data_IF_751763247786
#
_entry.id   IF_751763247786
#
_cell.length_a   1.000
_cell.length_b   1.000
_cell.length_c   1.000
_cell.angle_alpha   90.00
_cell.angle_beta   90.00
_cell.angle_gamma   90.00
#
_symmetry.space_group_name_H-M   'P 1'
#
loop_
_entity.id
_entity.type
_entity.pdbx_description
1 polymer ?
#
# COMPACT_ATOMS: atom_id res chain seq x y z
N UNK A 1 78.59 -31.94 1.88
CA UNK A 1 77.65 -32.32 2.33
C UNK A 1 76.86 -30.83 3.06
N UNK A 2 75.88 -30.68 2.58
CA UNK A 2 74.96 -29.53 2.81
C UNK A 2 73.66 -29.97 2.40
N UNK A 3 72.62 -30.14 3.82
CA UNK A 3 71.43 -30.10 3.65
C UNK A 3 70.27 -28.94 3.71
N UNK A 4 69.71 -28.46 2.88
CA UNK A 4 68.81 -27.17 3.26
C UNK A 4 67.01 -27.75 3.56
N UNK A 5 67.02 -27.57 4.51
CA UNK A 5 65.47 -28.20 5.22
C UNK A 5 64.82 -26.66 4.70
N UNK A 6 63.71 -26.99 3.55
CA UNK A 6 62.60 -26.15 3.28
C UNK A 6 61.58 -26.56 4.62
N UNK A 7 61.05 -25.32 5.27
CA UNK A 7 59.89 -25.27 6.00
C UNK A 7 58.32 -24.86 5.11
N UNK A 8 57.71 -25.93 5.33
CA UNK A 8 56.31 -25.60 4.54
C UNK A 8 55.87 -24.76 5.80
N UNK A 9 55.28 -23.34 5.85
CA UNK A 9 54.34 -22.49 6.54
C UNK A 9 52.94 -23.08 5.96
N UNK A 10 52.32 -23.92 6.89
CA UNK A 10 50.86 -23.90 6.17
C UNK A 10 50.20 -22.70 7.24
N UNK A 11 49.64 -21.72 6.20
CA UNK A 11 48.61 -20.58 6.88
C UNK A 11 47.28 -21.24 6.69
N UNK A 12 46.95 -21.60 8.05
CA UNK A 12 45.96 -21.53 8.13
C UNK A 12 44.59 -20.33 7.94
N UNK A 13 44.08 -20.12 6.75
CA UNK A 13 42.97 -19.47 6.65
C UNK A 13 41.91 -19.48 7.16
N UNK A 14 41.38 -19.25 8.47
CA UNK A 14 39.85 -19.46 9.12
C UNK A 14 39.68 -18.06 8.50
N UNK A 15 38.77 -18.74 7.74
CA UNK A 15 37.32 -17.62 7.11
C UNK A 15 35.87 -17.60 8.47
N UNK A 16 35.95 -16.66 9.12
CA UNK A 16 34.84 -16.22 9.16
C UNK A 16 33.89 -15.95 8.81
N UNK A 17 33.14 -16.79 8.63
CA UNK A 17 31.86 -16.18 8.21
C UNK A 17 31.00 -15.41 9.21
N UNK A 18 30.65 -14.34 9.30
CA UNK A 18 30.26 -13.53 9.76
C UNK A 18 28.58 -13.81 9.66
N UNK A 19 27.93 -14.57 10.32
CA UNK A 19 26.13 -14.14 10.83
C UNK A 19 25.82 -13.02 10.24
N UNK A 20 25.01 -12.92 9.18
CA UNK A 20 24.06 -11.55 9.30
C UNK A 20 23.02 -11.71 10.55
N UNK A 21 23.21 -10.87 11.06
CA UNK A 21 22.34 -9.92 12.55
C UNK A 21 21.09 -10.31 11.94
N UNK A 22 20.08 -11.49 12.79
CA UNK A 22 18.88 -11.34 12.72
C UNK A 22 17.84 -10.58 12.91
N UNK A 23 17.48 -10.77 11.40
CA UNK A 23 16.21 -9.30 11.39
C UNK A 23 14.84 -9.34 12.77
N UNK A 24 14.58 -8.24 13.37
CA UNK A 24 14.11 -8.05 14.28
C UNK A 24 13.22 -6.75 14.23
N UNK A 25 11.85 -6.95 15.00
CA UNK A 25 10.80 -5.71 14.63
C UNK A 25 11.40 -4.06 15.17
N UNK A 26 11.14 -3.28 14.11
CA UNK A 26 11.39 -1.84 14.00
C UNK A 26 12.81 -1.74 12.86
N UNK A 27 13.17 -2.73 12.44
CA UNK A 27 14.39 -2.73 11.57
C UNK A 27 13.55 -2.38 10.10
N UNK A 28 14.77 -1.55 9.45
CA UNK A 28 14.03 -1.05 8.01
C UNK A 28 15.11 -1.45 7.08
N UNK A 29 14.50 -1.91 6.06
CA UNK A 29 14.90 -3.39 5.02
C UNK A 29 14.91 -2.76 3.64
N UNK A 30 16.01 -2.99 3.28
CA UNK A 30 15.76 -2.54 1.44
C UNK A 30 15.56 -3.64 0.54
N UNK A 31 14.50 -4.18 0.27
CA UNK A 31 13.92 -5.49 -0.58
C UNK A 31 13.42 -4.60 -2.06
N UNK A 32 13.58 -5.64 -2.79
CA UNK A 32 12.68 -5.87 -4.13
C UNK A 32 11.45 -5.94 -4.04
N UNK A 33 10.48 -5.28 -4.25
CA UNK A 33 9.31 -5.41 -4.68
C UNK A 33 8.59 -6.92 -4.91
N UNK A 34 9.16 -7.27 -5.34
CA UNK A 34 9.12 -9.39 -6.13
C UNK A 34 9.27 -10.50 -4.71
N UNK A 35 10.06 -9.51 -3.58
CA UNK A 35 10.10 -10.27 -1.83
C UNK A 35 9.41 -9.88 -1.18
N UNK A 36 8.31 -9.41 -1.47
CA UNK A 36 6.81 -8.86 -0.80
C UNK A 36 5.85 -9.58 -1.12
N UNK A 37 5.03 -10.33 0.03
CA UNK A 37 3.74 -10.91 -0.38
C UNK A 37 2.71 -10.38 0.40
N UNK A 38 1.31 -9.87 -0.40
CA UNK A 38 0.44 -9.01 0.09
C UNK A 38 -0.18 -9.79 0.54
N UNK A 39 -0.97 -8.82 2.13
CA UNK A 39 -1.85 -9.64 2.97
C UNK A 39 -3.21 -8.87 2.71
N UNK A 40 -3.38 -9.14 1.54
CA UNK A 40 -5.00 -8.27 1.24
C UNK A 40 -5.05 -9.04 -0.19
N UNK A 41 -6.38 -9.53 -0.90
CA UNK A 41 -6.09 -9.82 -2.34
C UNK A 41 -6.48 -8.92 -3.09
N UNK A 42 -6.92 -7.63 -2.63
CA UNK A 42 -7.52 -6.71 -3.20
C UNK A 42 -7.24 -5.20 -3.38
N UNK A 43 -7.22 -4.20 -3.97
CA UNK A 43 -6.77 -2.75 -4.22
C UNK A 43 -8.01 -2.11 -4.82
N UNK A 44 -7.71 -1.02 -4.46
CA UNK A 44 -8.37 -0.47 -5.73
C UNK A 44 -7.43 0.31 -6.87
N UNK A 45 -7.85 -0.57 -7.81
CA UNK A 45 -7.15 -0.06 -9.40
C UNK A 45 -7.59 1.33 -9.62
N UNK A 46 -8.55 2.09 -9.23
CA UNK A 46 -8.24 3.60 -9.58
C UNK A 46 -7.78 4.43 -8.83
N UNK A 47 -7.48 4.44 -7.38
CA UNK A 47 -6.35 4.79 -6.84
C UNK A 47 -4.84 4.50 -7.29
N UNK A 48 -4.52 3.36 -7.57
CA UNK A 48 -3.31 3.18 -8.36
C UNK A 48 -3.26 3.87 -9.52
N UNK A 49 -4.45 3.89 -10.81
CA UNK A 49 -4.20 4.68 -11.95
C UNK A 49 -4.13 5.53 -11.60
N UNK A 50 -4.66 6.74 -10.58
CA UNK A 50 -4.42 8.06 -10.23
C UNK A 50 -2.73 8.20 -10.14
N UNK A 51 -2.19 6.86 -9.34
CA UNK A 51 -0.56 6.81 -9.21
C UNK A 51 -0.17 7.14 -10.59
N UNK A 52 -0.17 5.79 -11.17
CA UNK A 52 0.35 6.23 -12.28
C UNK A 52 -0.26 7.26 -13.63
N UNK A 53 -0.81 7.68 -13.45
CA UNK A 53 -1.43 9.00 -14.38
C UNK A 53 -0.32 10.02 -14.07
N UNK A 54 -0.35 10.28 -12.81
CA UNK A 54 0.00 11.50 -11.92
C UNK A 54 2.16 11.18 -12.44
N UNK A 55 2.57 9.95 -12.50
CA UNK A 55 4.00 9.37 -12.61
C UNK A 55 4.08 9.57 -13.96
N UNK A 56 3.70 9.40 -15.07
CA UNK A 56 3.64 9.60 -16.13
C UNK A 56 3.63 11.10 -16.61
N UNK A 57 3.21 11.72 -15.87
CA UNK A 57 3.69 13.68 -16.22
C UNK A 57 4.36 14.10 -15.65
N UNK A 58 4.35 13.70 -14.39
CA UNK A 58 5.27 14.37 -13.47
C UNK A 58 6.30 13.33 -12.52
N UNK A 59 7.52 13.17 -13.13
CA UNK A 59 8.42 12.79 -12.58
C UNK A 59 9.02 13.44 -11.05
N UNK A 60 9.12 14.68 -10.80
CA UNK A 60 8.74 14.87 -9.60
C UNK A 60 8.26 13.89 -8.67
N UNK A 61 6.69 14.03 -8.89
CA UNK A 61 5.81 13.30 -8.12
C UNK A 61 6.06 12.16 -7.37
N UNK A 62 6.74 11.42 -8.73
CA UNK A 62 7.33 10.03 -8.76
C UNK A 62 8.24 9.70 -7.20
N UNK A 63 9.46 10.63 -7.52
CA UNK A 63 10.54 11.01 -6.92
C UNK A 63 9.73 11.36 -5.08
N UNK A 64 9.03 12.05 -5.08
CA UNK A 64 8.66 12.44 -3.96
C UNK A 64 7.87 11.24 -2.84
N UNK A 65 6.80 10.73 -3.52
CA UNK A 65 6.14 9.73 -3.47
C UNK A 65 7.09 8.16 -2.92
N UNK A 66 7.99 8.30 -4.10
CA UNK A 66 9.29 7.20 -3.29
C UNK A 66 10.00 7.11 -2.11
N UNK A 67 10.26 9.09 -2.32
CA UNK A 67 11.16 9.36 -1.11
C UNK A 67 10.03 9.24 0.45
N UNK A 68 8.81 9.60 0.27
CA UNK A 68 8.08 9.91 1.30
C UNK A 68 7.76 8.41 1.68
N UNK A 69 7.67 7.29 1.06
CA UNK A 69 7.47 5.83 1.45
C UNK A 69 8.61 5.31 2.08
N UNK A 70 9.81 5.99 1.97
CA UNK A 70 11.00 4.94 2.25
C UNK A 70 11.13 5.56 3.85
N UNK A 71 10.43 7.03 4.25
CA UNK A 71 10.90 7.81 5.59
C UNK A 71 11.53 8.48 5.72
N UNK A 72 11.92 9.21 4.42
CA UNK A 72 12.78 10.49 4.49
C UNK A 72 11.98 11.78 3.55
N UNK A 73 10.52 11.84 3.96
CA UNK A 73 9.47 12.95 3.33
C UNK A 73 9.53 13.15 2.08
N UNK A 74 8.97 14.36 1.36
CA UNK A 74 8.52 14.80 0.10
C UNK A 74 9.93 15.45 -0.65
N UNK A 75 10.49 15.50 0.12
CA UNK A 75 11.93 17.00 -0.78
C UNK A 75 12.58 16.16 -1.72
N UNK A 76 12.59 16.50 -2.53
CA UNK A 76 13.50 15.93 -3.71
C UNK A 76 14.46 16.62 -4.50
N UNK A 77 15.88 16.29 -5.06
CA UNK A 77 16.55 17.07 -6.25
C UNK A 77 16.60 16.08 -6.68
N UNK A 78 16.49 16.43 -8.29
CA UNK A 78 16.22 15.78 -9.59
C UNK A 78 16.97 16.19 -10.55
N UNK A 79 17.37 15.64 -11.82
CA UNK A 79 17.24 16.13 -13.59
C UNK A 79 16.28 15.95 -14.10
N UNK A 80 16.04 16.17 -15.33
CA UNK A 80 14.84 15.44 -16.23
C UNK A 80 15.44 14.02 -16.53
N UNK A 81 16.84 13.67 -16.41
CA UNK A 81 17.34 12.01 -16.47
C UNK A 81 16.79 11.34 -15.20
N UNK A 82 16.32 11.97 -14.27
CA UNK A 82 16.19 10.94 -12.79
C UNK A 82 15.29 10.11 -13.21
N UNK A 83 16.09 8.51 -12.60
CA UNK A 83 14.83 7.44 -12.41
C UNK A 83 15.21 6.70 -11.11
N UNK A 84 13.80 5.70 -10.78
CA UNK A 84 14.30 4.96 -9.59
C UNK A 84 14.96 3.68 -10.31
N UNK A 85 15.32 3.62 -11.54
CA UNK A 85 15.89 2.79 -11.60
C UNK A 85 17.73 3.20 -11.68
N UNK A 86 18.16 4.17 -11.72
CA UNK A 86 19.46 5.09 -11.36
C UNK A 86 19.21 5.55 -9.80
N UNK A 87 19.48 5.12 -8.70
CA UNK A 87 19.45 5.67 -7.32
C UNK A 87 20.55 6.99 -7.44
N UNK A 88 21.60 6.87 -7.80
CA UNK A 88 22.46 7.79 -7.68
C UNK A 88 22.07 9.27 -8.44
N UNK A 89 20.52 9.04 -9.53
CA UNK A 89 20.12 10.15 -10.49
C UNK A 89 19.13 10.66 -9.59
N UNK A 90 19.19 10.31 -8.35
CA UNK A 90 18.32 11.98 -7.61
C UNK A 90 18.60 11.44 -5.81
N UNK A 91 18.10 12.90 -5.35
CA UNK A 91 18.13 12.60 -3.66
C UNK A 91 16.79 12.47 -2.93
N UNK A 92 16.89 11.74 -2.04
CA UNK A 92 15.83 12.18 -0.77
C UNK A 92 16.61 13.25 -0.02
N UNK A 93 16.07 14.23 0.04
CA UNK A 93 16.93 15.60 1.06
C UNK A 93 16.51 15.00 2.37
N UNK A 94 15.38 14.58 2.92
CA UNK A 94 15.83 14.43 3.85
C UNK A 94 16.65 12.78 4.51
N UNK A 95 17.36 12.01 3.85
CA UNK A 95 18.40 11.63 3.81
C UNK A 95 19.81 12.70 3.82
N UNK A 96 19.80 13.19 2.87
CA UNK A 96 20.97 13.76 2.60
C UNK A 96 21.73 14.52 3.42
N UNK A 97 20.72 15.36 4.13
CA UNK A 97 20.61 16.42 5.08
C UNK A 97 20.24 15.32 6.56
N UNK A 98 20.54 14.49 6.72
CA UNK A 98 21.23 13.83 8.35
C UNK A 98 20.00 13.96 8.83
N UNK A 99 18.82 13.40 8.47
CA UNK A 99 17.89 13.79 9.24
C UNK A 99 17.33 12.08 9.68
N UNK A 100 16.75 12.61 10.68
CA UNK A 100 15.91 10.97 11.05
C UNK A 100 14.77 10.22 10.39
N UNK A 101 15.22 9.29 9.94
CA UNK A 101 14.00 8.81 9.00
C UNK A 101 12.85 8.44 9.69
N UNK A 102 11.66 8.87 9.25
CA UNK A 102 10.57 8.83 9.89
C UNK A 102 9.40 6.98 9.26
N UNK A 103 9.89 6.65 10.34
CA UNK A 103 9.17 4.90 10.08
C UNK A 103 7.73 5.24 10.44
N UNK A 104 7.32 6.58 10.86
CA UNK A 104 5.71 6.53 10.79
C UNK A 104 5.14 6.92 8.97
N UNK A 105 6.20 7.47 8.23
CA UNK A 105 5.67 7.18 6.58
C UNK A 105 5.97 6.24 6.52
N UNK A 106 6.88 5.09 6.35
CA UNK A 106 7.01 3.85 5.86
C UNK A 106 6.40 2.90 5.69
N UNK A 107 6.01 1.79 4.68
CA UNK A 107 5.47 1.04 4.64
C UNK A 107 5.82 -0.16 5.30
N UNK A 108 5.25 -1.08 6.11
CA UNK A 108 5.50 -2.01 6.84
C UNK A 108 4.95 -3.00 6.34
N UNK A 109 5.68 -4.40 7.05
CA UNK A 109 5.92 -5.57 6.93
C UNK A 109 6.26 -6.09 8.03
N UNK A 110 5.12 -7.64 7.97
CA UNK A 110 6.01 -8.80 9.14
C UNK A 110 7.01 -9.79 8.50
N UNK A 111 7.64 -10.69 9.21
CA UNK A 111 8.69 -11.32 9.21
C UNK A 111 7.81 -12.68 9.03
N UNK A 112 7.47 -13.41 8.27
CA UNK A 112 6.78 -14.51 8.72
C UNK A 112 7.59 -15.83 8.20
N UNK A 113 6.79 -17.10 8.28
CA UNK A 113 7.86 -18.62 7.90
C UNK A 113 8.28 -18.03 7.37
N UNK A 114 9.70 -19.28 6.91
CA UNK A 114 10.77 -19.62 5.83
C UNK A 114 11.55 -18.12 5.63
N UNK A 115 11.52 -16.68 6.67
CA UNK A 115 11.96 -15.27 6.56
C UNK A 115 11.45 -14.39 4.80
N UNK A 116 10.25 -15.06 5.27
CA UNK A 116 9.15 -14.27 4.20
C UNK A 116 8.76 -13.08 4.85
N UNK A 117 8.19 -12.00 4.21
CA UNK A 117 8.30 -10.55 4.40
C UNK A 117 6.71 -10.93 3.64
N UNK A 118 5.49 -10.27 4.53
CA UNK A 118 4.29 -9.98 4.56
C UNK A 118 4.11 -8.56 4.35
N UNK A 119 3.32 -8.14 3.44
CA UNK A 119 3.38 -6.39 3.53
C UNK A 119 1.78 -6.22 3.98
N UNK A 120 1.67 -5.46 5.40
CA UNK A 120 0.86 -5.14 6.01
C UNK A 120 0.16 -3.66 5.50
N UNK A 121 0.87 -2.95 5.09
CA UNK A 121 0.61 -1.37 4.68
C UNK A 121 1.55 -1.19 3.48
N UNK A 122 1.35 -0.48 2.43
CA UNK A 122 1.74 0.37 1.31
C UNK A 122 1.14 -0.57 -0.07
N UNK A 123 -0.10 -1.46 -0.05
CA UNK A 123 -0.31 -2.17 -1.45
C UNK A 123 -0.56 -1.60 -2.84
N UNK A 124 -1.26 -0.22 -1.89
CA UNK A 124 -1.94 0.56 -3.60
C UNK A 124 -0.19 1.20 -3.88
N UNK A 125 0.32 1.66 -3.45
CA UNK A 125 1.25 2.31 -3.65
C UNK A 125 2.77 1.70 -3.81
N UNK A 126 2.67 0.54 -3.55
CA UNK A 126 3.90 -0.38 -3.61
C UNK A 126 3.38 -1.17 -4.83
N UNK A 127 1.89 -1.62 -5.23
CA UNK A 127 1.45 -2.01 -6.85
C UNK A 127 1.45 -1.15 -8.02
N UNK A 128 1.70 0.22 -8.35
CA UNK A 128 1.65 1.63 -8.36
C UNK A 128 3.14 1.50 -9.01
N UNK A 129 4.09 1.33 -8.29
CA UNK A 129 5.57 1.30 -7.96
C UNK A 129 5.88 -0.29 -9.27
N UNK A 130 5.05 -1.32 -8.41
CA UNK A 130 5.34 -2.28 -9.43
C UNK A 130 4.91 -2.34 -10.95
N UNK A 131 3.84 -1.84 -11.12
CA UNK A 131 3.47 -1.61 -12.55
C UNK A 131 3.92 -0.73 -13.39
N UNK A 132 4.65 0.79 -12.63
CA UNK A 132 5.24 1.49 -13.27
C UNK A 132 6.76 1.10 -13.77
N UNK A 133 7.62 0.81 -12.64
CA UNK A 133 9.42 0.46 -12.83
C UNK A 133 9.35 -0.94 -12.86
N UNK A 134 8.54 -1.54 -12.05
CA UNK A 134 8.66 -3.60 -12.29
C UNK A 134 9.18 -3.72 -10.87
N UNK A 135 9.12 -5.13 -10.51
CA UNK A 135 9.31 -6.13 -9.74
C UNK A 135 10.46 -6.08 -9.11
N UNK A 136 11.81 -5.46 -9.32
CA UNK A 136 12.72 -5.51 -9.09
C UNK A 136 13.69 -4.39 -8.27
N UNK A 137 12.39 -3.31 -8.38
CA UNK A 137 12.59 -1.86 -7.89
C UNK A 137 12.81 -2.43 -6.27
N UNK A 138 14.26 -1.55 -5.68
CA UNK A 138 14.44 -1.61 -4.35
C UNK A 138 13.28 -0.77 -3.51
N UNK A 139 13.04 -1.40 -2.38
CA UNK A 139 11.77 -0.05 -1.41
C UNK A 139 12.54 -0.59 -0.03
N UNK A 140 12.25 0.15 0.69
CA UNK A 140 12.70 0.63 1.75
C UNK A 140 11.17 0.24 2.67
N UNK A 141 11.32 -1.08 3.54
CA UNK A 141 10.05 -1.42 4.44
C UNK A 141 10.50 -1.38 6.16
N UNK A 142 9.64 -0.92 6.41
CA UNK A 142 9.85 -1.03 8.22
C UNK A 142 9.04 -2.77 8.97
N UNK A 143 9.91 -3.45 9.34
CA UNK A 143 9.54 -4.75 10.00
C UNK A 143 9.00 -4.60 11.42
N UNK A 144 7.19 -4.56 11.52
CA UNK A 144 6.14 -4.23 12.33
C UNK A 144 6.40 -5.22 14.03
N UNK A 145 6.75 -6.89 12.78
CA UNK A 145 6.65 -7.71 13.95
C UNK A 145 7.39 -9.38 13.26
N UNK A 146 7.62 -9.94 14.04
CA UNK A 146 8.96 -11.11 13.67
C UNK A 146 7.86 -12.39 14.30
N UNK A 147 7.40 -13.73 13.31
CA UNK A 147 6.88 -14.69 13.46
C UNK A 147 8.05 -15.99 13.73
N UNK A 148 9.02 -15.35 13.82
CA UNK A 148 10.12 -16.70 13.44
C UNK A 148 10.71 -16.94 15.29
N UNK A 149 9.68 -16.07 16.05
CA UNK A 149 10.27 -16.42 17.88
C UNK A 149 9.83 -17.33 18.03
N UNK A 150 10.68 -17.88 19.15
CA UNK A 150 9.78 -19.49 19.94
C UNK A 150 7.94 -18.41 20.26
N UNK A 151 8.28 -17.45 20.55
CA UNK A 151 6.74 -17.29 21.56
C UNK A 151 5.58 -17.65 20.25
N UNK A 152 5.72 -17.73 19.14
CA UNK A 152 4.84 -17.35 17.82
C UNK A 152 5.09 -18.73 17.31
N UNK A 153 5.85 -20.08 17.71
CA UNK A 153 6.45 -21.32 17.16
C UNK A 153 4.85 -21.94 17.89
N UNK A 154 4.10 -22.04 18.46
CA UNK A 154 3.27 -22.81 19.44
C UNK A 154 2.90 -23.93 18.12
N UNK A 155 2.86 -23.87 17.06
CA UNK A 155 2.54 -25.12 15.97
C UNK A 155 3.66 -24.93 14.47
N UNK A 156 4.62 -23.95 14.52
CA UNK A 156 5.19 -24.38 13.57
C UNK A 156 4.19 -24.68 12.10
N UNK A 157 2.81 -24.31 11.91
CA UNK A 157 1.52 -24.48 10.38
C UNK A 157 1.75 -23.01 10.14
N UNK A 158 2.03 -23.05 8.64
CA UNK A 158 1.72 -21.75 8.08
C UNK A 158 -0.12 -21.67 7.71
N UNK A 159 -0.96 -22.13 8.08
CA UNK A 159 -2.01 -22.06 8.84
C UNK A 159 -2.73 -21.17 9.71
N UNK A 160 -1.39 -21.29 10.76
CA UNK A 160 -1.70 -20.54 12.29
C UNK A 160 -0.88 -19.03 11.85
N UNK A 161 -0.31 -19.24 11.28
CA UNK A 161 0.47 -17.63 10.59
C UNK A 161 -0.53 -17.00 9.97
N UNK A 162 -1.44 -17.47 8.89
CA UNK A 162 -2.33 -16.61 8.53
C UNK A 162 -3.29 -16.12 9.04
N UNK A 163 -3.68 -17.27 10.23
CA UNK A 163 -5.14 -17.17 11.17
C UNK A 163 -4.63 -15.88 12.20
N UNK A 164 -3.35 -16.00 12.31
CA UNK A 164 -2.96 -14.83 13.33
C UNK A 164 -2.77 -13.82 12.54
N UNK A 165 -2.20 -13.38 11.37
CA UNK A 165 -2.88 -12.17 10.84
C UNK A 165 -3.84 -11.70 10.49
N UNK A 166 -4.82 -12.44 10.67
CA UNK A 166 -6.01 -12.10 10.53
C UNK A 166 -6.00 -11.90 11.81
N UNK A 167 -6.40 -12.55 13.21
CA UNK A 167 -6.73 -12.20 14.26
C UNK A 167 -6.47 -10.87 14.69
N UNK A 168 -4.74 -10.55 14.36
CA UNK A 168 -4.12 -9.41 15.40
C UNK A 168 -4.67 -8.21 13.93
N UNK A 169 -4.97 -8.40 12.46
CA UNK A 169 -5.57 -7.27 12.13
C UNK A 169 -4.45 -6.58 11.31
N UNK A 170 -3.80 -7.63 10.75
CA UNK A 170 -2.22 -7.56 9.49
C UNK A 170 -2.71 -7.73 8.66
N UNK A 171 -3.73 -8.54 8.35
CA UNK A 171 -4.25 -8.65 6.52
C UNK A 171 -5.80 -8.32 6.49
N UNK A 172 -6.24 -8.45 5.06
CA UNK A 172 -7.71 -7.96 4.87
C UNK A 172 -8.00 -9.56 3.94
N UNK A 173 -8.03 -10.72 4.82
CA UNK A 173 -8.27 -11.83 3.94
C UNK A 173 -9.75 -12.09 3.06
N UNK A 174 -10.16 -11.07 2.13
CA UNK A 174 -11.54 -10.94 1.61
C UNK A 174 -11.17 -10.78 0.47
N UNK A 175 -12.05 -11.12 -1.30
CA UNK A 175 -11.94 -10.81 -2.40
C UNK A 175 -12.64 -9.41 -2.84
N UNK A 176 -12.73 -9.30 -4.41
CA UNK A 176 -13.91 -8.28 -4.31
C UNK A 176 -15.04 -7.89 -3.91
N UNK A 177 -16.03 -8.69 -4.10
CA UNK A 177 -17.43 -9.31 -3.78
C UNK A 177 -17.31 -9.30 -2.08
N UNK A 178 -16.22 -9.16 -1.24
CA UNK A 178 -16.32 -9.35 0.24
C UNK A 178 -16.43 -11.02 0.98
N UNK A 179 -15.84 -11.45 -0.08
CA UNK A 179 -16.15 -13.07 0.34
C UNK A 179 -14.69 -13.54 1.00
N UNK A 180 -14.82 -14.48 2.28
CA UNK A 180 -13.74 -14.91 2.73
C UNK A 180 -12.72 -15.83 2.15
N UNK A 181 -11.64 -15.24 2.27
CA UNK A 181 -10.41 -15.98 1.64
C UNK A 181 -9.94 -17.69 2.53
N UNK A 182 -9.44 -18.16 1.80
CA UNK A 182 -8.54 -19.26 2.70
C UNK A 182 -6.89 -19.12 2.10
N UNK A 183 -6.30 -19.21 2.93
CA UNK A 183 -4.69 -19.28 2.96
C UNK A 183 -3.53 -19.03 1.76
N UNK A 184 -4.61 -20.23 0.66
CA UNK A 184 -3.84 -20.32 -0.57
C UNK A 184 -4.26 -19.79 -1.45
N UNK A 185 -5.16 -18.85 -0.90
CA UNK A 185 -6.10 -17.82 -2.24
C UNK A 185 -5.02 -16.64 -2.04
N UNK A 186 -4.44 -16.33 -1.40
CA UNK A 186 -4.20 -14.73 -0.73
C UNK A 186 -2.65 -14.82 -2.04
N UNK A 187 -2.40 -13.55 -2.74
CA UNK A 187 -2.00 -13.21 -3.55
C UNK A 187 0.07 -13.53 -3.38
N UNK A 188 0.43 -14.19 -4.41
CA UNK A 188 1.98 -14.52 -4.29
C UNK A 188 3.13 -12.98 -4.44
N UNK A 189 2.22 -12.01 -5.23
CA UNK A 189 2.81 -10.68 -5.79
C UNK A 189 2.10 -9.43 -5.77
N UNK A 190 2.73 -8.65 -5.68
CA UNK A 190 1.97 -7.07 -5.84
C UNK A 190 1.65 -6.58 -6.98
N UNK A 191 0.99 -5.83 -7.82
CA UNK A 191 0.70 -5.04 -9.06
C UNK A 191 -0.80 -5.51 -9.46
N UNK A 192 -1.51 -4.71 -10.36
CA UNK A 192 -3.04 -5.13 -10.43
C UNK A 192 -3.42 -6.10 -10.88
N UNK A 193 -1.88 -6.31 -12.02
CA UNK A 193 -2.49 -8.39 -11.99
C UNK A 193 -2.73 -9.36 -11.46
N UNK A 194 -2.44 -9.22 -9.93
CA UNK A 194 -1.96 -9.54 -8.36
C UNK A 194 -3.36 -9.88 -7.88
N UNK A 195 -3.81 -8.21 -7.58
CA UNK A 195 -4.51 -7.85 -6.57
C UNK A 195 -5.62 -7.49 -7.57
N UNK A 196 -6.91 -8.10 -7.20
CA UNK A 196 -8.25 -7.79 -7.95
C UNK A 196 -8.66 -5.97 -7.51
N UNK A 197 -9.23 -5.87 -8.21
CA UNK A 197 -9.96 -4.27 -8.05
C UNK A 197 -11.53 -4.63 -6.98
N UNK A 198 -11.32 -3.85 -6.40
CA UNK A 198 -12.10 -3.32 -5.49
C UNK A 198 -12.66 -2.28 -5.18
N UNK A 199 -13.94 -1.75 -6.27
CA UNK A 199 -14.61 -0.62 -6.36
C UNK A 199 -15.23 0.21 -5.32
N UNK A 200 -15.66 -0.10 -3.84
CA UNK A 200 -15.80 0.48 -2.85
C UNK A 200 -15.13 0.63 -2.26
N UNK A 201 -13.68 -0.17 -2.24
CA UNK A 201 -12.61 0.63 -1.58
C UNK A 201 -12.19 1.79 -2.66
N UNK A 202 -12.14 2.12 -3.60
CA UNK A 202 -11.69 3.12 -4.23
C UNK A 202 -13.17 4.09 -4.04
N UNK A 203 -14.20 3.60 -3.61
CA UNK A 203 -14.89 4.74 -3.27
C UNK A 203 -14.79 5.44 -2.21
N UNK A 204 -14.62 4.51 -0.92
CA UNK A 204 -13.95 4.90 0.46
C UNK A 204 -12.69 6.11 0.32
N UNK A 205 -11.86 5.65 -0.51
CA UNK A 205 -10.92 6.97 -1.13
C UNK A 205 -11.11 8.00 -1.58
N UNK A 206 -11.88 8.17 -2.66
CA UNK A 206 -12.54 9.11 -3.33
C UNK A 206 -12.91 10.05 -2.20
N UNK A 207 -14.15 9.71 -1.72
CA UNK A 207 -14.84 10.27 -0.60
C UNK A 207 -13.93 10.58 0.52
N UNK A 208 -13.39 10.27 1.24
CA UNK A 208 -12.13 10.28 1.87
C UNK A 208 -11.56 12.22 2.02
N UNK A 209 -11.91 12.92 3.28
CA UNK A 209 -11.60 13.77 3.18
C UNK A 209 -13.22 15.05 3.55
N UNK A 210 -13.98 14.41 2.95
CA UNK A 210 -15.54 14.83 2.78
C UNK A 210 -16.47 14.23 3.84
N UNK A 211 -17.10 13.92 3.21
CA UNK A 211 -18.48 12.91 4.65
C UNK A 211 -17.82 12.22 5.69
N UNK A 212 -16.48 11.51 5.13
CA UNK A 212 -15.41 10.84 6.19
C UNK A 212 -14.23 11.35 5.88
N UNK A 213 -13.34 11.25 7.60
CA UNK A 213 -12.07 11.29 7.64
C UNK A 213 -11.14 10.25 8.07
N UNK A 214 -9.82 9.98 7.83
CA UNK A 214 -9.22 9.04 8.61
C UNK A 214 -9.47 9.19 10.46
N UNK A 215 -9.59 8.03 11.10
CA UNK A 215 -9.65 8.61 12.62
C UNK A 215 -8.16 8.77 13.17
N UNK A 216 -8.23 9.46 14.27
CA UNK A 216 -7.54 9.79 15.46
C UNK A 216 -7.56 8.58 16.42
N UNK A 217 -6.95 7.49 16.72
CA UNK A 217 -5.53 7.11 16.05
C UNK A 217 -5.87 6.55 15.14
N UNK A 218 -4.99 6.29 13.53
CA UNK A 218 -5.01 5.68 12.67
C UNK A 218 -5.98 4.01 12.74
N UNK A 219 -7.09 3.58 12.16
CA UNK A 219 -7.53 2.52 12.35
C UNK A 219 -6.81 2.06 10.88
N UNK A 220 -6.55 0.67 11.11
CA UNK A 220 -6.22 -0.63 9.92
C UNK A 220 -7.29 -0.67 8.84
N UNK A 221 -7.33 -0.50 7.83
CA UNK A 221 -8.27 -1.45 7.09
C UNK A 221 -9.54 -0.51 7.07
N UNK A 222 -9.40 0.97 7.47
CA UNK A 222 -10.71 2.07 7.83
C UNK A 222 -11.65 2.18 6.42
N UNK A 223 -10.49 2.06 5.10
CA UNK A 223 -11.69 2.29 3.99
C UNK A 223 -12.24 1.10 3.61
N UNK A 224 -11.90 -0.27 3.56
CA UNK A 224 -12.81 -1.84 3.42
C UNK A 224 -13.58 -1.88 4.25
N UNK A 225 -13.74 -1.30 6.18
CA UNK A 225 -14.99 -1.33 7.03
C UNK A 225 -15.73 -0.74 5.66
N UNK A 226 -15.45 0.64 5.56
CA UNK A 226 -16.77 1.50 4.40
C UNK A 226 -17.25 0.77 3.34
N UNK A 227 -16.35 0.04 3.00
CA UNK A 227 -16.49 -1.01 1.24
C UNK A 227 -17.12 -1.80 2.03
N UNK A 228 -16.93 -2.86 2.72
CA UNK A 228 -18.01 -4.11 3.36
C UNK A 228 -19.64 -3.18 3.59
N UNK A 229 -19.27 -2.17 4.35
CA UNK A 229 -20.67 -1.42 4.39
C UNK A 229 -21.76 -1.15 3.29
N UNK A 230 -20.80 -0.47 2.26
CA UNK A 230 -21.30 -0.12 1.11
C UNK A 230 -21.89 -1.43 0.63
N UNK A 231 -21.24 -2.11 -0.01
CA UNK A 231 -21.37 -3.18 -0.62
C UNK A 231 -23.02 -3.88 -0.12
N UNK A 232 -23.25 -3.86 1.28
CA UNK A 232 -24.56 -4.71 1.57
C UNK A 232 -25.74 -3.65 1.50
N UNK A 233 -25.50 -2.45 0.70
CA UNK A 233 -26.18 -1.09 0.32
C UNK A 233 -26.93 -1.76 -1.06
N UNK A 234 -27.77 -2.64 -1.27
CA UNK A 234 -28.74 -2.80 -2.63
C UNK A 234 -28.97 -1.46 -3.70
N UNK A 235 -29.01 -0.55 -3.09
CA UNK A 235 -29.62 0.93 -3.54
C UNK A 235 -27.94 1.54 -4.15
N UNK A 236 -26.91 0.80 -3.65
CA UNK A 236 -25.24 1.47 -3.98
C UNK A 236 -24.56 0.01 -4.82
N UNK A 237 -25.59 -0.32 -5.22
CA UNK A 237 -24.64 -1.76 -6.29
C UNK A 237 -24.03 -0.87 -7.38
N UNK A 238 -22.62 -1.47 -7.38
CA UNK A 238 -21.82 -1.52 -8.48
C UNK A 238 -21.87 -1.78 -9.69
N UNK A 239 -22.62 -0.95 -10.85
CA UNK A 239 -22.81 -1.66 -12.14
C UNK A 239 -22.04 -1.85 -13.04
N UNK A 240 -20.54 -1.56 -12.58
CA UNK A 240 -19.67 -1.14 -13.83
C UNK A 240 -19.24 -0.38 -13.91
N UNK A 241 -18.29 0.05 -14.62
CA UNK A 241 -17.25 0.87 -15.79
C UNK A 241 -17.83 1.48 -16.69
N UNK A 242 -18.99 2.01 -16.49
CA UNK A 242 -20.35 2.39 -17.71
C UNK A 242 -19.50 3.98 -18.41
N UNK A 243 -19.48 4.86 -17.46
CA UNK A 243 -18.60 6.32 -17.94
C UNK A 243 -18.01 6.98 -16.80
N UNK A 244 -17.34 7.79 -17.22
CA UNK A 244 -17.23 8.94 -16.30
C UNK A 244 -17.83 9.56 -15.49
N UNK A 245 -18.96 10.09 -16.45
CA UNK A 245 -20.13 10.36 -15.71
C UNK A 245 -21.06 9.40 -14.58
N UNK A 246 -21.29 8.17 -15.03
CA UNK A 246 -21.85 7.00 -14.49
C UNK A 246 -21.15 6.99 -12.86
N UNK A 247 -19.98 7.04 -13.06
CA UNK A 247 -18.86 6.19 -11.76
C UNK A 247 -19.13 7.59 -10.80
N UNK A 248 -19.02 8.73 -11.59
CA UNK A 248 -19.17 9.93 -10.26
C UNK A 248 -21.05 10.31 -9.56
N UNK A 249 -21.48 9.67 -10.63
CA UNK A 249 -23.08 9.65 -10.27
C UNK A 249 -23.47 8.27 -8.93
N UNK A 250 -22.36 7.24 -9.30
CA UNK A 250 -22.69 6.30 -7.79
C UNK A 250 -21.72 7.16 -6.67
N UNK A 251 -20.71 8.00 -7.03
CA UNK A 251 -19.57 8.41 -5.63
C UNK A 251 -20.77 9.44 -5.35
N UNK A 252 -21.59 10.54 -6.04
CA UNK A 252 -23.00 10.92 -5.19
C UNK A 252 -23.46 10.51 -4.08
N UNK A 253 -24.60 9.07 -5.32
CA UNK A 253 -25.17 8.51 -4.34
C UNK A 253 -24.37 7.50 -2.76
N UNK A 254 -23.33 7.63 -3.40
CA UNK A 254 -22.53 6.96 -2.05
C UNK A 254 -22.64 7.87 -1.18
N UNK A 255 -22.23 9.34 -1.42
CA UNK A 255 -21.80 10.32 -0.68
C UNK A 255 -22.66 10.75 0.16
N UNK A 256 -24.19 11.02 -0.73
CA UNK A 256 -25.47 11.14 -0.21
C UNK A 256 -25.83 10.45 1.10
N UNK A 257 -26.00 8.82 0.62
CA UNK A 257 -26.05 7.63 2.06
C UNK A 257 -25.49 8.04 2.82
N UNK A 258 -23.90 7.95 2.50
CA UNK A 258 -23.07 8.45 3.80
C UNK A 258 -23.34 9.77 4.73
N UNK A 259 -23.80 10.54 4.32
CA UNK A 259 -24.80 12.31 4.47
C UNK A 259 -25.50 11.89 5.86
N UNK A 260 -26.31 10.84 5.27
CA UNK A 260 -27.99 10.81 5.86
C UNK A 260 -27.81 9.46 7.33
N UNK A 261 -26.22 9.36 7.47
CA UNK A 261 -26.19 7.87 8.35
C UNK A 261 -26.38 8.87 10.35
N UNK A 262 -26.21 8.16 10.72
CA UNK A 262 -26.12 8.46 12.39
C UNK A 262 -24.93 8.25 12.63
N UNK A 263 -24.05 8.84 13.84
CA UNK A 263 -23.16 8.63 14.21
C UNK A 263 -22.75 7.03 14.93
N UNK A 264 -24.25 6.52 15.50
CA UNK A 264 -23.84 5.35 16.12
C UNK A 264 -24.42 4.26 15.15
N UNK A 265 -24.72 4.24 13.67
CA UNK A 265 -25.23 3.73 12.63
C UNK A 265 -24.00 2.21 12.51
N UNK A 266 -24.28 1.07 12.58
CA UNK A 266 -23.16 0.41 12.88
C UNK A 266 -22.60 0.12 11.30
N UNK A 267 -21.08 0.06 10.56
CA UNK A 267 -20.79 -0.19 9.82
C UNK A 267 -20.14 -1.95 9.19
N UNK A 268 -19.59 -1.96 10.19
CA UNK A 268 -18.69 -3.63 9.83
C UNK A 268 -17.69 -3.17 11.01
N UNK A 269 -17.49 -5.05 11.64
CA UNK A 269 -16.13 -5.59 12.28
C UNK A 269 -16.75 -4.82 13.84
N UNK A 270 -18.06 -4.71 14.20
CA UNK A 270 -18.23 -4.09 15.44
C UNK A 270 -18.24 -2.19 15.14
N UNK A 271 -17.77 -1.80 14.75
CA UNK A 271 -17.66 -0.03 14.05
C UNK A 271 -18.74 0.75 13.92
N UNK A 272 -18.84 1.74 14.59
CA UNK A 272 -19.80 2.81 14.36
C UNK A 272 -19.15 3.22 13.22
N UNK A 273 -20.31 4.33 12.67
CA UNK A 273 -19.80 5.01 11.58
C UNK A 273 -19.01 6.20 11.99
N UNK A 274 -18.94 6.29 13.26
CA UNK A 274 -18.07 7.67 14.23
C UNK A 274 -16.33 7.35 14.38
N UNK A 275 -16.47 6.09 14.80
CA UNK A 275 -15.68 5.57 15.28
C UNK A 275 -14.36 5.17 13.62
N UNK A 276 -15.51 4.95 12.46
CA UNK A 276 -14.72 4.76 11.23
C UNK A 276 -14.77 6.61 10.85
N UNK A 277 -14.60 7.31 11.29
CA UNK A 277 -14.39 8.98 11.52
C UNK A 277 -15.33 9.88 10.17
N UNK A 278 -16.73 9.11 10.39
CA UNK A 278 -17.70 10.06 9.47
C UNK A 278 -18.01 11.73 10.55
N UNK A 279 -17.99 12.25 9.20
CA UNK A 279 -18.25 14.08 10.29
C UNK A 279 -19.69 14.50 9.95
N UNK A 280 -20.58 13.73 9.14
CA UNK A 280 -22.01 14.06 9.02
C UNK A 280 -21.83 15.49 8.30
N UNK A 281 -21.08 15.68 7.47
CA UNK A 281 -21.06 17.19 6.82
C UNK A 281 -20.64 16.72 5.52
N UNK A 282 -21.32 17.37 4.53
CA UNK A 282 -21.37 17.41 3.07
C UNK A 282 -19.48 18.08 2.46
N UNK A 283 -19.35 17.52 1.81
CA UNK A 283 -18.11 18.41 0.74
C UNK A 283 -18.24 18.28 -0.58
N UNK A 284 -19.54 19.10 -1.53
CA UNK A 284 -20.00 18.30 -2.90
C UNK A 284 -19.00 19.47 -3.62
N UNK A 285 -18.22 20.69 -3.29
CA UNK A 285 -17.12 20.98 -4.36
C UNK A 285 -15.85 20.00 -4.10
N UNK A 286 -15.26 19.14 -3.22
CA UNK A 286 -14.77 17.91 -3.02
C UNK A 286 -14.76 17.15 -3.96
N UNK A 287 -16.21 16.67 -4.12
CA UNK A 287 -16.88 15.83 -4.71
C UNK A 287 -17.22 16.13 -6.26
N UNK A 288 -16.99 17.56 -6.74
CA UNK A 288 -17.13 17.96 -8.25
C UNK A 288 -15.88 17.92 -8.83
N UNK A 289 -14.73 18.10 -7.41
CA UNK A 289 -13.61 18.18 -8.15
C UNK A 289 -13.24 17.10 -8.35
N UNK A 290 -13.37 15.55 -8.11
CA UNK A 290 -12.93 14.56 -8.74
C UNK A 290 -12.79 14.32 -9.74
N UNK A 291 -13.92 14.75 -10.62
CA UNK A 291 -13.79 14.61 -12.18
C UNK A 291 -12.67 15.19 -12.84
N UNK A 292 -13.66 16.56 -12.52
CA UNK A 292 -12.42 17.69 -13.12
C UNK A 292 -12.56 19.16 -12.26
N UNK A 293 -11.26 19.19 -12.24
CA UNK A 293 -10.51 20.39 -11.10
C UNK A 293 -10.71 21.47 -11.94
N UNK A 294 -11.72 22.58 -12.24
CA UNK A 294 -11.30 23.11 -13.16
C UNK A 294 -11.09 22.81 -14.62
N UNK A 295 -10.51 23.23 -15.72
CA UNK A 295 -10.02 23.16 -16.74
C UNK A 295 -9.15 21.75 -17.12
N UNK A 296 -8.94 21.24 -15.77
CA UNK A 296 -8.56 20.27 -15.72
C UNK A 296 -8.84 18.81 -14.93
N UNK A 297 -8.64 17.43 -15.46
CA UNK A 297 -9.17 16.20 -14.83
C UNK A 297 -8.63 16.28 -13.50
N UNK A 298 -9.57 15.87 -12.55
CA UNK A 298 -9.03 15.68 -11.28
C UNK A 298 -8.41 14.24 -10.90
N UNK A 299 -8.44 14.30 -9.37
CA UNK A 299 -8.02 12.81 -8.88
C UNK A 299 -8.89 11.63 -9.64
N UNK A 300 -9.88 11.59 -9.82
CA UNK A 300 -10.77 10.60 -10.38
C UNK A 300 -10.48 10.86 -12.10
N UNK A 301 -10.60 12.05 -12.21
CA UNK A 301 -10.21 12.18 -14.08
C UNK A 301 -9.02 11.08 -14.07
N UNK A 302 -7.99 12.10 -13.71
CA UNK A 302 -6.42 11.13 -14.20
C UNK A 302 -6.72 9.63 -13.97
N UNK A 303 -7.52 8.98 -12.65
CA UNK A 303 -7.53 7.81 -12.93
C UNK A 303 -8.88 7.16 -14.03
N UNK A 304 -9.40 7.71 -14.43
CA UNK A 304 -10.13 7.36 -15.99
C UNK A 304 -9.94 7.28 -17.02
N UNK A 305 -8.81 8.70 -17.49
CA UNK A 305 -8.29 8.66 -18.70
C UNK A 305 -7.10 7.39 -18.21
N UNK A 306 -6.46 7.00 -17.51
CA UNK A 306 -5.50 5.76 -17.44
C UNK A 306 -6.66 4.83 -17.52
N UNK A 307 -7.69 4.46 -17.52
CA UNK A 307 -8.50 3.48 -18.07
C UNK A 307 -8.86 3.67 -18.91
N UNK A 308 -8.69 5.00 -19.76
CA UNK A 308 -8.83 4.94 -21.34
C UNK A 308 -10.57 5.38 -21.39
N UNK A 309 -11.01 5.80 -20.80
CA UNK A 309 -12.36 6.69 -20.64
C UNK A 309 -12.42 8.32 -20.99
N UNK A 310 -13.12 8.28 -21.99
CA UNK A 310 -13.23 9.63 -22.59
C UNK A 310 -13.67 10.61 -21.27
N UNK A 311 -12.97 11.63 -21.09
CA UNK A 311 -13.20 12.98 -20.29
C UNK A 311 -12.85 13.79 -20.75
N UNK A 312 -13.84 14.79 -20.82
CA UNK A 312 -13.58 16.63 -21.07
C UNK A 312 -13.70 17.34 -19.95
N UNK A 313 -12.71 18.19 -19.86
CA UNK A 313 -12.88 19.13 -18.48
C UNK A 313 -12.49 20.61 -19.08
N UNK A 314 -13.90 21.05 -19.45
CA UNK A 314 -13.65 22.61 -20.09
C UNK A 314 -14.75 21.75 -21.64
#
# INVERSE_FOLDING_TARGET
MLRHCVKFMLVLCCAFQLKAAPIQAGDVLEVSLADLRPTQAVISHDQVNYKLASYRTNSKKLLEDFCEMSGWGKKVEFSTESSLLRPDSYQCLGKEKGKKQKKSEMNTVVLGPDNQLYLTDGHHGFSALYDYVGKELKVSVLVTEVFNQPQHQTSGNRHDFFAVLVAQGLSWPKDANGEALSAEQWPQQLGRAALHNDPYRGAAYFLQGGVWKKPKPALPFVEFYWADYLRQQPELAFTGYKSAAALLQWLERIHAHLLSLKATTSISHGFTAAELGWTGKADYQRLDQLLCAADKPGRLGLSLQMRGMALSCG
#
